data_IF_991558451153
#
_entry.id   IF_991558451153
#
_cell.length_a   1.000
_cell.length_b   1.000
_cell.length_c   1.000
_cell.angle_alpha   90.00
_cell.angle_beta   90.00
_cell.angle_gamma   90.00
#
_symmetry.space_group_name_H-M   'P 1'
#
loop_
_entity.id
_entity.type
_entity.pdbx_description
1 polymer ?
#
# COMPACT_ATOMS: atom_id res chain seq x y z
N UNK A 1 -11.35 -6.41 -3.78
CA UNK A 1 -10.89 -5.13 -2.75
C UNK A 1 -11.71 -4.15 -2.49
N UNK A 2 -13.15 -4.02 -3.30
CA UNK A 2 -14.47 -3.51 -1.98
C UNK A 2 -15.50 -3.99 -1.92
N UNK A 3 -16.07 -5.04 -2.68
CA UNK A 3 -17.17 -5.76 -2.35
C UNK A 3 -17.05 -6.34 -1.12
N UNK A 4 -18.13 -6.42 -0.37
CA UNK A 4 -17.98 -7.18 0.81
C UNK A 4 -17.55 -8.50 1.38
N UNK A 5 -16.86 -9.31 2.15
CA UNK A 5 -15.78 -10.66 1.87
C UNK A 5 -15.32 -10.75 0.90
N UNK A 6 -14.88 -9.75 0.30
CA UNK A 6 -13.49 -10.06 -0.69
C UNK A 6 -12.31 -10.55 0.11
N UNK A 7 -11.64 -11.33 -0.58
CA UNK A 7 -10.54 -11.88 0.26
C UNK A 7 -9.56 -10.77 0.86
N UNK A 8 -9.42 -9.72 -0.52
CA UNK A 8 -8.91 -8.51 -0.06
C UNK A 8 -9.44 -7.57 0.29
N UNK A 9 -10.22 -7.64 1.06
CA UNK A 9 -10.98 -6.53 1.42
C UNK A 9 -10.62 -5.31 1.84
N UNK A 10 -10.80 -3.98 1.84
CA UNK A 10 -9.95 -2.89 1.79
C UNK A 10 -10.39 -2.06 3.21
N UNK A 11 -10.24 -1.65 3.98
CA UNK A 11 -10.97 -0.78 5.02
C UNK A 11 -10.96 0.51 5.03
N UNK A 12 -12.16 0.85 3.99
CA UNK A 12 -12.77 1.88 3.24
C UNK A 12 -14.30 2.04 3.81
N UNK A 13 -14.85 3.25 4.31
CA UNK A 13 -15.97 3.87 4.94
C UNK A 13 -17.03 4.13 3.42
N UNK A 14 -18.41 3.36 4.18
CA UNK A 14 -19.75 2.94 3.94
C UNK A 14 -19.92 3.84 2.24
N UNK A 15 -19.67 5.25 2.45
CA UNK A 15 -19.77 6.31 1.44
C UNK A 15 -19.20 6.44 0.86
N UNK A 16 -17.11 6.05 0.29
CA UNK A 16 -16.68 5.33 -0.37
C UNK A 16 -17.02 4.36 -1.16
N UNK A 17 -17.39 3.39 -0.82
CA UNK A 17 -18.00 2.53 -1.23
C UNK A 17 -19.31 2.23 -1.95
N UNK A 18 -19.88 2.96 -1.57
CA UNK A 18 -21.22 3.79 -2.96
C UNK A 18 -20.95 4.66 -3.68
N UNK A 19 -19.99 4.98 -3.75
CA UNK A 19 -19.11 6.27 -4.57
C UNK A 19 -18.72 5.29 -5.78
N UNK A 20 -17.84 4.38 -5.47
CA UNK A 20 -17.45 3.26 -6.32
C UNK A 20 -17.81 2.97 -6.93
N UNK A 21 -19.75 2.38 -6.49
CA UNK A 21 -20.20 1.48 -7.16
C UNK A 21 -20.78 2.14 -8.01
N UNK A 22 -21.10 3.05 -7.79
CA UNK A 22 -21.83 4.28 -8.73
C UNK A 22 -20.60 4.24 -10.17
N UNK A 23 -19.29 5.01 -9.77
CA UNK A 23 -18.22 5.18 -10.89
C UNK A 23 -18.04 4.24 -11.37
N UNK A 24 -17.90 2.82 -11.08
CA UNK A 24 -17.99 1.24 -11.60
C UNK A 24 -19.24 1.16 -12.80
N UNK A 25 -20.48 1.72 -12.55
CA UNK A 25 -21.26 2.01 -13.93
C UNK A 25 -20.53 2.33 -15.04
N UNK A 26 -20.14 3.75 -15.22
CA UNK A 26 -19.59 3.86 -16.03
C UNK A 26 -18.25 3.58 -16.37
N UNK A 27 -17.84 2.59 -15.41
CA UNK A 27 -16.29 2.39 -15.91
C UNK A 27 -15.17 3.28 -16.44
N UNK A 28 -15.22 4.32 -16.06
CA UNK A 28 -14.24 5.41 -16.16
C UNK A 28 -12.92 4.97 -15.34
N UNK A 29 -11.68 5.53 -16.00
CA UNK A 29 -10.32 5.51 -15.51
C UNK A 29 -10.17 6.00 -13.90
N UNK A 30 -11.15 7.22 -13.52
CA UNK A 30 -11.31 7.40 -11.79
C UNK A 30 -12.24 6.93 -11.21
N UNK A 31 -12.41 5.62 -11.50
CA UNK A 31 -13.42 5.35 -10.56
C UNK A 31 -13.51 4.75 -9.27
N UNK A 32 -11.69 4.31 -9.14
CA UNK A 32 -11.34 3.93 -8.20
C UNK A 32 -10.58 4.98 -6.84
N UNK A 33 -10.66 6.48 -8.04
CA UNK A 33 -9.34 7.25 -7.09
C UNK A 33 -9.66 7.63 -6.08
N UNK A 34 -10.96 7.97 -5.70
CA UNK A 34 -11.46 7.83 -3.87
C UNK A 34 -10.83 7.32 -2.88
N UNK A 35 -11.07 6.01 -3.52
CA UNK A 35 -10.87 4.59 -2.65
C UNK A 35 -9.56 4.87 -2.71
N UNK A 36 -8.48 4.79 -3.71
CA UNK A 36 -6.98 4.69 -3.18
C UNK A 36 -6.55 6.06 -2.89
N UNK A 37 -7.14 7.26 -2.64
CA UNK A 37 -6.64 8.36 -2.25
C UNK A 37 -6.73 8.45 -0.44
N UNK A 38 -7.60 7.49 -0.08
CA UNK A 38 -8.46 7.26 1.35
C UNK A 38 -7.69 5.62 1.69
N UNK A 39 -7.03 4.96 0.83
CA UNK A 39 -6.50 3.76 1.49
C UNK A 39 -4.69 4.49 1.57
N UNK A 40 -4.42 5.10 0.44
CA UNK A 40 -3.11 5.73 0.67
C UNK A 40 -3.42 6.89 2.23
N UNK A 41 -4.13 7.45 2.31
CA UNK A 41 -3.66 8.40 3.79
C UNK A 41 -3.86 7.43 5.02
N UNK A 42 -4.34 6.34 4.74
CA UNK A 42 -4.58 5.26 5.85
C UNK A 42 -3.42 4.23 6.02
N UNK A 43 -2.48 4.01 4.99
CA UNK A 43 -1.17 3.65 4.99
C UNK A 43 -0.09 4.52 5.44
N UNK A 44 -0.14 5.74 4.82
CA UNK A 44 0.32 7.21 5.56
C UNK A 44 0.29 7.07 6.85
N UNK A 45 -0.41 7.27 7.68
CA UNK A 45 -1.25 7.42 8.78
C UNK A 45 -0.32 6.56 9.70
N UNK A 46 -0.50 5.43 9.35
CA UNK A 46 -0.82 3.66 10.61
C UNK A 46 0.45 2.61 10.30
N UNK A 47 -0.03 2.50 8.79
CA UNK A 47 1.51 1.65 8.52
C UNK A 47 2.83 2.13 8.18
N UNK A 48 2.59 3.35 7.47
CA UNK A 48 4.04 3.86 7.42
C UNK A 48 5.14 3.81 7.86
N UNK A 49 4.56 4.70 9.04
CA UNK A 49 5.56 5.19 10.47
C UNK A 49 6.17 3.81 11.19
N UNK A 50 5.06 2.86 10.94
CA UNK A 50 5.50 1.26 11.54
C UNK A 50 6.46 0.75 10.42
N UNK A 51 6.52 0.75 9.32
CA UNK A 51 7.35 0.37 8.11
C UNK A 51 8.63 0.76 8.84
N UNK A 52 8.42 2.52 8.88
CA UNK A 52 9.72 2.61 8.80
C UNK A 52 10.72 2.70 10.19
N UNK A 53 9.94 2.35 11.36
CA UNK A 53 10.48 1.62 12.37
C UNK A 53 10.87 0.21 12.18
N UNK A 54 10.07 -1.13 11.46
CA UNK A 54 10.34 -2.15 11.08
C UNK A 54 11.37 -2.43 11.36
N UNK A 55 12.03 -3.65 11.45
CA UNK A 55 13.29 -4.70 11.14
C UNK A 55 13.37 -4.83 9.74
N UNK A 56 12.38 -5.00 9.09
CA UNK A 56 12.10 -5.31 7.71
C UNK A 56 13.13 -4.14 6.76
N UNK A 57 12.67 -2.54 7.42
CA UNK A 57 13.29 -1.44 6.53
C UNK A 57 14.59 -1.29 7.08
N UNK A 58 15.27 -1.41 8.59
CA UNK A 58 16.28 -1.45 8.93
C UNK A 58 16.89 -2.21 8.11
N UNK A 59 16.94 -3.48 8.03
CA UNK A 59 17.17 -4.43 7.20
C UNK A 59 17.92 -3.93 5.59
N UNK A 60 16.62 -3.29 5.47
CA UNK A 60 17.22 -2.83 3.83
C UNK A 60 18.04 -1.74 3.83
N UNK A 61 18.28 -0.58 4.97
CA UNK A 61 18.81 0.58 5.30
C UNK A 61 20.01 -0.10 5.18
N UNK A 62 20.71 -1.47 5.78
CA UNK A 62 22.32 -1.89 5.67
C UNK A 62 22.40 -1.91 4.37
N UNK A 63 23.44 -1.10 4.01
CA UNK A 63 24.26 -1.41 2.61
C UNK A 63 24.27 -2.85 2.28
N UNK A 64 24.13 -3.24 1.00
CA UNK A 64 24.18 -4.80 0.41
C UNK A 64 25.68 -5.11 1.07
N UNK A 65 26.51 -5.70 2.03
CA UNK A 65 27.99 -6.04 1.94
C UNK A 65 28.22 -6.22 0.84
N UNK A 66 29.17 -5.38 -0.30
CA UNK A 66 29.77 -5.50 -1.13
C UNK A 66 31.15 -6.62 -0.45
N UNK A 67 30.72 -7.72 -0.25
CA UNK A 67 32.15 -8.61 0.00
C UNK A 67 33.35 -8.43 -1.28
N UNK A 68 33.97 -7.43 -0.97
CA UNK A 68 35.14 -7.50 -1.67
C UNK A 68 36.13 -8.52 -1.48
N UNK A 69 35.94 -9.81 -1.64
CA UNK A 69 37.15 -10.33 -1.75
C UNK A 69 38.61 -9.60 -1.72
N UNK A 70 39.38 -9.44 -0.88
CA UNK A 70 40.86 -9.34 -1.47
C UNK A 70 41.16 -10.18 -2.01
N UNK A 71 41.61 -9.91 -3.60
CA UNK A 71 42.34 -11.01 -4.21
C UNK A 71 43.98 -11.03 -4.05
N UNK A 72 44.14 -12.31 -3.18
CA UNK A 72 45.50 -12.69 -2.90
C UNK A 72 46.37 -12.49 -4.51
N UNK A 73 47.22 -11.70 -4.58
CA UNK A 73 48.81 -12.16 -5.29
C UNK A 73 49.89 -12.31 -4.09
#
# INVERSE_FOLDING_TARGET
FIEKEAPKEINIDFQTKTLIAQNIQEATSGCFTTAQKRVYSLMENNSYPRFLESEFYQDLCKKPQITTEPHAT
#
